data_IF_119539867143
#
_entry.id   IF_119539867143
#
_cell.length_a   1.000
_cell.length_b   1.000
_cell.length_c   1.000
_cell.angle_alpha   90.00
_cell.angle_beta   90.00
_cell.angle_gamma   90.00
#
_symmetry.space_group_name_H-M   'P 1'
#
loop_
_entity.id
_entity.type
_entity.pdbx_description
1 polymer ?
#
# COMPACT_ATOMS: atom_id res chain seq x y z
N UNK A 1 -9.34 13.27 -18.52
CA UNK A 1 -8.21 13.41 -17.93
C UNK A 1 -7.25 14.62 -18.76
N UNK A 2 -7.77 14.88 -19.85
CA UNK A 2 -7.31 16.20 -20.48
C UNK A 2 -7.63 17.60 -20.16
N UNK A 3 -8.50 17.68 -18.58
CA UNK A 3 -8.95 18.96 -18.33
C UNK A 3 -7.99 19.32 -17.25
N UNK A 4 -6.65 19.52 -16.89
CA UNK A 4 -6.22 19.06 -15.93
C UNK A 4 -4.70 19.73 -15.96
N UNK A 5 -4.16 20.15 -17.40
CA UNK A 5 -2.80 20.28 -17.89
C UNK A 5 -2.60 21.74 -17.10
N UNK A 6 -3.45 22.71 -17.44
CA UNK A 6 -3.39 23.99 -16.67
C UNK A 6 -3.15 24.47 -15.48
N UNK A 7 -3.71 23.22 -14.49
CA UNK A 7 -3.86 23.72 -12.71
C UNK A 7 -2.49 24.08 -12.63
N UNK A 8 -2.51 25.00 -11.78
CA UNK A 8 -1.50 25.43 -10.92
C UNK A 8 -1.44 24.19 -9.71
N UNK A 9 -0.37 23.48 -9.47
CA UNK A 9 0.30 22.69 -7.94
C UNK A 9 -0.52 22.99 -7.01
N UNK A 10 -1.29 24.49 -6.47
CA UNK A 10 -1.71 24.50 -5.27
C UNK A 10 -3.17 23.99 -5.35
N UNK A 11 -3.98 24.48 -7.02
CA UNK A 11 -4.58 23.84 -7.08
C UNK A 11 -5.45 22.96 -7.32
N UNK A 12 -4.55 21.84 -7.66
CA UNK A 12 -4.74 20.42 -7.50
C UNK A 12 -4.26 20.07 -6.27
N UNK A 13 -3.94 20.49 -4.95
CA UNK A 13 -3.90 20.24 -3.59
C UNK A 13 -5.54 20.46 -3.36
N UNK A 14 -6.13 21.57 -3.61
CA UNK A 14 -7.39 22.33 -2.85
C UNK A 14 -8.10 21.05 -3.22
N UNK A 15 -8.30 20.60 -4.74
CA UNK A 15 -8.96 19.52 -5.72
C UNK A 15 -9.47 18.45 -4.65
N UNK A 16 -7.92 17.47 -4.32
CA UNK A 16 -7.64 16.89 -3.34
C UNK A 16 -8.01 16.70 -1.81
N UNK A 17 -7.81 17.75 -1.35
CA UNK A 17 -8.68 18.14 -0.02
C UNK A 17 -10.28 18.11 0.05
N UNK A 18 -10.53 18.37 -1.24
CA UNK A 18 -12.09 18.42 -1.46
C UNK A 18 -12.76 17.32 -1.53
N UNK A 19 -11.83 16.77 -2.18
CA UNK A 19 -12.62 15.45 -2.38
C UNK A 19 -12.57 14.69 -1.03
N UNK A 20 -11.36 14.49 -0.53
CA UNK A 20 -11.11 13.91 0.83
C UNK A 20 -12.62 14.16 1.76
N UNK A 21 -12.97 15.41 2.06
CA UNK A 21 -13.91 15.78 3.06
C UNK A 21 -15.06 15.50 1.99
N UNK A 22 -15.62 15.43 1.13
CA UNK A 22 -16.48 15.10 0.01
C UNK A 22 -16.97 13.47 0.57
N UNK A 23 -15.76 12.75 0.41
CA UNK A 23 -15.69 11.78 1.08
C UNK A 23 -16.14 11.14 2.16
N UNK A 24 -15.41 11.88 3.27
CA UNK A 24 -15.75 12.04 4.34
C UNK A 24 -17.06 12.26 4.68
N UNK A 25 -17.41 13.05 3.81
CA UNK A 25 -18.73 13.41 4.54
C UNK A 25 -19.84 12.64 3.81
N UNK A 26 -19.97 11.98 3.07
CA UNK A 26 -20.57 10.58 2.71
C UNK A 26 -20.65 9.88 3.39
N UNK A 27 -19.40 9.19 4.04
CA UNK A 27 -19.10 8.04 5.27
C UNK A 27 -20.13 8.29 6.07
N UNK A 28 -19.91 9.79 6.91
CA UNK A 28 -20.96 10.26 7.94
C UNK A 28 -22.10 10.07 7.86
N UNK A 29 -22.50 10.65 6.82
CA UNK A 29 -23.95 10.69 6.23
C UNK A 29 -24.71 9.28 5.78
N UNK A 30 -23.93 7.87 5.39
CA UNK A 30 -23.90 6.86 5.27
C UNK A 30 -24.14 5.62 6.67
N UNK A 31 -23.35 6.24 7.76
CA UNK A 31 -23.29 5.92 9.29
C UNK A 31 -23.95 6.61 10.00
N UNK A 32 -24.97 7.24 9.75
CA UNK A 32 -25.59 8.44 10.92
C UNK A 32 -26.97 7.63 11.43
N UNK A 33 -27.30 6.88 10.60
CA UNK A 33 -28.44 6.11 11.44
C UNK A 33 -27.54 5.14 12.30
N UNK A 34 -26.56 4.37 12.30
CA UNK A 34 -25.75 3.97 13.81
C UNK A 34 -25.26 4.61 14.92
N UNK A 35 -25.07 6.00 14.64
CA UNK A 35 -24.36 6.92 15.84
C UNK A 35 -25.75 7.70 16.35
N UNK A 36 -27.16 7.50 15.61
CA UNK A 36 -28.22 7.64 16.68
C UNK A 36 -28.56 6.44 17.11
N UNK A 37 -28.45 5.24 17.66
CA UNK A 37 -28.47 4.22 17.99
C UNK A 37 -27.35 3.86 19.16
N UNK A 38 -26.22 4.84 18.83
CA UNK A 38 -25.15 5.05 19.91
C UNK A 38 -25.27 5.29 21.24
N UNK A 39 -25.39 4.44 22.45
CA UNK A 39 -25.44 4.33 23.85
C UNK A 39 -23.94 5.08 24.02
N UNK A 40 -24.32 6.11 24.56
CA UNK A 40 -22.66 7.07 24.89
C UNK A 40 -22.31 6.56 26.51
N UNK A 41 -22.32 5.52 26.16
CA UNK A 41 -21.52 5.39 27.75
C UNK A 41 -19.89 5.22 27.85
N UNK A 42 -19.50 5.98 28.57
CA UNK A 42 -17.56 5.44 28.25
C UNK A 42 -17.63 4.51 29.43
N UNK A 43 -17.19 3.34 29.17
CA UNK A 43 -16.36 2.54 30.25
C UNK A 43 -14.87 2.36 29.98
N UNK A 44 -14.06 3.47 30.99
CA UNK A 44 -12.59 3.25 30.98
C UNK A 44 -11.78 1.93 30.91
N UNK A 45 -12.63 1.02 31.83
CA UNK A 45 -12.01 -0.34 31.90
C UNK A 45 -11.97 -0.82 30.72
N UNK A 46 -12.72 -0.97 29.70
CA UNK A 46 -12.74 -2.03 28.65
C UNK A 46 -12.02 -0.77 27.48
N UNK A 47 -11.68 0.42 27.61
CA UNK A 47 -11.03 1.04 27.05
C UNK A 47 -9.69 1.02 27.08
N UNK A 48 -9.24 0.96 28.62
CA UNK A 48 -8.06 0.25 29.25
C UNK A 48 -7.82 -0.70 28.50
N UNK A 49 -8.14 -2.11 28.91
CA UNK A 49 -8.39 -3.40 27.77
C UNK A 49 -7.84 -2.84 26.49
N UNK A 50 -8.65 -2.30 25.48
CA UNK A 50 -8.88 -1.87 24.52
C UNK A 50 -7.15 -1.28 24.00
N UNK A 51 -6.72 -0.28 24.96
CA UNK A 51 -5.77 0.11 24.64
C UNK A 51 -4.46 -0.29 24.66
N UNK A 52 -4.38 -1.56 25.48
CA UNK A 52 -3.07 -2.14 25.66
C UNK A 52 -2.81 -3.05 24.90
N UNK A 53 -4.04 -3.74 23.86
CA UNK A 53 -3.85 -4.56 23.09
C UNK A 53 -3.64 -3.59 21.78
N UNK A 54 -4.08 -2.89 22.20
CA UNK A 54 -3.87 -2.29 20.34
C UNK A 54 -2.34 -1.17 20.33
N UNK A 55 -1.64 -0.92 21.63
CA UNK A 55 -0.67 -0.59 21.78
C UNK A 55 0.44 -1.55 21.02
N UNK A 56 0.58 -2.56 21.06
CA UNK A 56 1.77 -3.22 20.16
C UNK A 56 1.21 -3.26 18.72
N UNK A 57 0.25 -3.35 18.64
CA UNK A 57 -0.46 -2.81 16.92
C UNK A 57 0.28 -1.60 15.99
N UNK A 58 0.20 -0.72 17.32
CA UNK A 58 0.62 0.82 16.91
C UNK A 58 2.23 0.54 16.66
N UNK A 59 3.30 -0.02 17.72
CA UNK A 59 4.51 -0.26 16.87
C UNK A 59 4.60 -0.91 15.55
N UNK A 60 3.84 -2.26 15.67
CA UNK A 60 4.33 -2.70 14.55
C UNK A 60 3.54 -1.87 13.46
N UNK A 61 2.21 -1.24 13.41
CA UNK A 61 2.01 -0.35 12.64
C UNK A 61 2.77 0.42 11.64
N UNK A 62 3.66 1.42 12.75
CA UNK A 62 5.10 2.58 12.71
C UNK A 62 5.84 1.27 11.84
N UNK A 63 6.72 0.07 12.41
CA UNK A 63 7.26 -0.34 11.75
C UNK A 63 6.94 -0.84 9.91
N UNK A 64 5.39 -0.82 10.12
CA UNK A 64 5.24 -0.78 8.52
C UNK A 64 5.40 0.48 7.39
N UNK A 65 4.96 1.52 8.16
CA UNK A 65 5.44 2.99 7.75
C UNK A 65 6.37 3.06 7.07
N UNK A 66 7.05 2.74 8.36
CA UNK A 66 8.79 2.87 8.04
C UNK A 66 9.00 2.32 7.16
N UNK A 67 9.32 0.70 6.70
CA UNK A 67 9.36 -0.20 5.88
C UNK A 67 9.02 0.44 4.30
N UNK A 68 7.53 0.99 4.36
CA UNK A 68 7.35 1.54 3.07
C UNK A 68 7.82 2.80 2.34
N UNK A 69 8.05 3.68 3.88
CA UNK A 69 8.50 5.07 3.07
C UNK A 69 9.67 5.11 3.17
N UNK A 70 10.96 4.64 3.70
CA UNK A 70 12.16 4.79 4.34
C UNK A 70 13.07 4.93 2.98
N UNK A 71 12.94 4.31 1.95
CA UNK A 71 13.39 4.73 1.07
C UNK A 71 13.75 5.79 0.44
N UNK A 72 12.39 6.46 0.52
CA UNK A 72 12.46 7.86 -0.31
C UNK A 72 12.69 8.81 0.65
N UNK A 73 12.41 8.86 2.00
CA UNK A 73 13.29 9.75 2.82
C UNK A 73 14.73 9.72 2.49
N UNK A 74 15.10 8.14 2.84
CA UNK A 74 16.48 8.56 2.64
C UNK A 74 17.32 8.92 1.21
N UNK A 75 16.71 8.21 0.25
CA UNK A 75 17.26 8.58 -1.39
C UNK A 75 17.43 10.48 -1.48
N UNK A 76 16.75 11.29 -1.25
CA UNK A 76 17.42 12.75 -1.06
C UNK A 76 18.36 12.79 -0.21
N UNK A 77 18.58 12.75 0.58
CA UNK A 77 20.12 13.05 1.68
C UNK A 77 21.19 12.34 1.30
N UNK A 78 20.71 10.84 0.40
CA UNK A 78 21.79 9.93 0.02
C UNK A 78 22.50 10.45 -1.64
N UNK A 79 21.57 11.53 -2.24
CA UNK A 79 21.50 12.08 -3.51
C UNK A 79 22.13 13.41 -3.28
N UNK A 80 22.01 14.10 -2.24
CA UNK A 80 22.41 15.40 -1.89
C UNK A 80 24.01 15.22 -1.55
N UNK A 81 24.41 14.12 -0.87
CA UNK A 81 25.37 13.81 -0.64
C UNK A 81 26.45 13.23 -1.48
N UNK A 82 26.21 12.39 -2.49
CA UNK A 82 26.76 12.25 -3.89
C UNK A 82 27.20 13.83 -4.49
N UNK A 83 26.74 14.92 -4.36
CA UNK A 83 27.12 15.62 -4.55
C UNK A 83 26.06 16.43 -5.87
N UNK A 84 24.45 16.01 -5.64
CA UNK A 84 23.30 16.54 -6.42
C UNK A 84 22.75 17.56 -5.99
N UNK A 85 22.01 18.39 -7.07
CA UNK A 85 21.44 19.54 -6.03
C UNK A 85 20.30 19.25 -5.82
N UNK A 86 19.84 19.87 -4.41
CA UNK A 86 18.16 19.66 -4.19
C UNK A 86 17.49 19.68 -4.86
N UNK A 87 17.70 20.14 -5.88
CA UNK A 87 16.63 20.15 -7.47
C UNK A 87 16.25 18.78 -7.75
N UNK A 88 17.48 18.64 -8.46
CA UNK A 88 17.74 17.57 -8.77
C UNK A 88 17.73 16.13 -8.12
N UNK A 89 17.91 16.05 -6.98
CA UNK A 89 17.75 14.82 -5.56
C UNK A 89 15.95 14.71 -5.76
N UNK A 90 15.17 16.15 -5.64
CA UNK A 90 13.56 15.93 -5.62
C UNK A 90 13.51 15.41 -6.47
N UNK A 91 13.80 15.92 -7.92
CA UNK A 91 13.28 15.09 -9.46
C UNK A 91 13.54 13.43 -9.49
N UNK A 92 14.80 12.85 -9.07
CA UNK A 92 14.87 11.52 -8.84
C UNK A 92 13.53 10.90 -7.92
N UNK A 93 13.57 11.40 -6.88
CA UNK A 93 12.73 10.97 -6.17
C UNK A 93 11.20 10.52 -6.21
N UNK A 94 10.98 11.67 -7.16
CA UNK A 94 9.73 11.73 -8.29
C UNK A 94 9.73 10.82 -9.31
N UNK A 95 11.01 10.65 -9.96
CA UNK A 95 10.76 9.50 -10.73
C UNK A 95 10.45 8.27 -10.16
N UNK A 96 11.51 7.97 -9.12
CA UNK A 96 11.18 6.43 -7.98
C UNK A 96 9.91 6.52 -7.50
N UNK A 97 9.04 7.15 -7.06
CA UNK A 97 8.16 7.65 -6.66
C UNK A 97 6.81 7.34 -7.26
N UNK A 98 7.70 7.64 -9.24
CA UNK A 98 6.19 7.40 -9.98
C UNK A 98 6.76 5.56 -10.61
N UNK A 99 7.34 5.17 -10.47
CA UNK A 99 7.45 3.74 -10.97
C UNK A 99 6.70 2.55 -9.33
N UNK A 100 7.37 3.41 -8.32
CA UNK A 100 6.78 3.21 -7.42
C UNK A 100 5.48 2.18 -7.63
N UNK A 101 4.61 3.19 -8.51
CA UNK A 101 2.88 3.18 -8.53
C UNK A 101 3.03 1.67 -9.10
N UNK A 102 3.72 1.61 -10.15
CA UNK A 102 3.75 0.53 -10.88
C UNK A 102 3.44 -0.98 -9.77
N UNK A 103 4.89 -0.95 -9.38
CA UNK A 103 4.83 -1.49 -8.03
C UNK A 103 3.76 -1.61 -7.08
N UNK A 104 2.97 -1.22 -7.27
CA UNK A 104 1.59 -1.58 -6.18
C UNK A 104 0.72 -2.33 -6.73
N UNK A 105 0.60 -2.61 -8.25
CA UNK A 105 -0.64 -3.59 -8.07
C UNK A 105 -0.24 -4.75 -7.70
N UNK A 106 1.21 -5.42 -7.15
CA UNK A 106 1.20 -6.29 -6.95
C UNK A 106 1.04 -6.18 -5.66
N UNK A 107 0.99 -4.57 -4.09
CA UNK A 107 0.35 -4.63 -2.89
C UNK A 107 -1.12 -4.60 -2.95
N UNK A 108 -1.52 -4.33 -4.52
CA UNK A 108 -3.03 -4.61 -4.76
C UNK A 108 -3.86 -5.90 -4.72
N UNK A 109 -3.09 -6.36 -5.14
CA UNK A 109 -3.24 -8.21 -5.30
C UNK A 109 -3.38 -8.36 -3.60
N UNK A 110 -1.74 -8.63 -2.87
CA UNK A 110 -1.63 -8.98 -2.05
C UNK A 110 -2.75 -8.35 -0.63
N UNK A 111 -3.53 -7.02 -1.00
CA UNK A 111 -3.90 -6.72 -0.39
C UNK A 111 -5.81 -7.49 -0.34
N UNK A 112 -6.15 -7.76 -2.12
CA UNK A 112 -7.50 -8.70 -2.10
C UNK A 112 -7.15 -10.11 -1.50
N UNK A 113 -5.66 -10.33 -1.61
CA UNK A 113 -5.64 -11.75 -1.27
C UNK A 113 -6.17 -11.68 0.33
N UNK A 114 -5.31 -10.98 0.93
CA UNK A 114 -4.93 -11.12 2.41
C UNK A 114 -6.72 -11.01 3.56
N UNK A 115 -7.65 -10.30 2.31
CA UNK A 115 -8.92 -9.68 3.11
C UNK A 115 -9.58 -11.43 2.76
N UNK A 116 -9.11 -12.18 2.22
CA UNK A 116 -10.15 -13.13 1.60
C UNK A 116 -9.51 -14.40 2.64
N UNK A 117 -8.11 -14.43 2.60
CA UNK A 117 -7.07 -15.64 3.32
C UNK A 117 -7.44 -15.51 4.98
N UNK A 118 -7.60 -13.97 5.49
CA UNK A 118 -7.61 -13.93 6.76
C UNK A 118 -9.02 -14.57 7.50
N UNK A 119 -10.07 -14.46 6.95
CA UNK A 119 -11.16 -15.69 7.68
C UNK A 119 -11.11 -16.79 7.35
N UNK A 120 -10.11 -17.03 6.05
CA UNK A 120 -10.74 -18.38 5.90
C UNK A 120 -9.36 -19.60 6.88
N UNK A 121 -8.58 -18.45 6.58
CA UNK A 121 -7.10 -19.44 7.90
C UNK A 121 -7.95 -19.58 9.42
N UNK A 122 -8.29 -18.38 10.18
CA UNK A 122 -9.28 -18.40 11.19
C UNK A 122 -10.22 -19.49 10.89
N UNK A 123 -10.84 -19.52 10.39
CA UNK A 123 -11.86 -20.62 10.36
C UNK A 123 -11.34 -21.98 9.95
N UNK A 124 -10.42 -22.14 9.63
CA UNK A 124 -9.57 -23.92 9.73
C UNK A 124 -8.51 -24.04 10.48
N UNK A 125 -8.34 -23.16 11.36
CA UNK A 125 -7.51 -22.73 12.48
C UNK A 125 -7.47 -24.23 13.29
N UNK A 126 -8.79 -24.83 13.68
CA UNK A 126 -9.13 -26.15 14.68
C UNK A 126 -8.75 -27.52 13.47
N UNK A 127 -8.99 -26.97 12.18
CA UNK A 127 -8.79 -28.54 10.62
C UNK A 127 -7.44 -29.11 11.54
N UNK A 128 -7.49 -30.56 11.43
CA UNK A 128 -6.45 -31.66 12.09
C UNK A 128 -5.85 -31.32 10.39
N UNK A 129 -6.20 -31.39 9.28
CA UNK A 129 -5.27 -30.95 8.07
C UNK A 129 -4.71 -29.53 7.73
N UNK A 130 -4.69 -28.62 8.64
CA UNK A 130 -4.80 -27.42 8.69
C UNK A 130 -3.37 -26.88 7.75
N UNK A 131 -2.44 -27.92 8.05
CA UNK A 131 -0.82 -27.32 7.36
C UNK A 131 -0.76 -28.27 6.32
N UNK A 132 -1.66 -29.13 6.25
CA UNK A 132 -1.53 -29.28 4.43
C UNK A 132 -2.53 -28.63 3.64
N UNK A 133 -3.29 -27.76 4.06
CA UNK A 133 -3.93 -26.99 3.65
C UNK A 133 -3.68 -25.26 3.13
N UNK A 134 -2.53 -24.84 4.36
CA UNK A 134 -2.09 -23.80 4.49
C UNK A 134 -1.16 -23.78 3.20
N UNK A 135 0.14 -24.87 3.65
CA UNK A 135 1.05 -25.20 2.59
C UNK A 135 0.29 -25.68 1.20
N UNK A 136 -0.42 -25.93 0.32
CA UNK A 136 -1.14 -25.57 -0.67
C UNK A 136 -1.99 -24.55 -0.82
N UNK A 137 -2.05 -23.44 -0.32
CA UNK A 137 -2.50 -22.00 -0.66
C UNK A 137 -1.28 -21.57 -0.99
N UNK A 138 -0.51 -21.34 -0.21
CA UNK A 138 0.79 -21.18 -0.15
C UNK A 138 0.99 -21.03 -1.20
N UNK A 139 1.37 -22.56 -2.27
CA UNK A 139 1.98 -22.95 -3.26
C UNK A 139 1.36 -22.15 -4.15
N UNK A 140 -0.04 -22.24 -4.08
CA UNK A 140 -1.08 -20.62 -4.92
C UNK A 140 -0.57 -19.98 -4.83
N UNK A 141 -0.58 -19.27 -4.09
CA UNK A 141 -0.35 -17.89 -3.89
C UNK A 141 1.04 -17.29 -3.80
N UNK A 142 2.45 -17.99 -4.33
CA UNK A 142 3.35 -17.79 -4.64
C UNK A 142 3.46 -18.28 -6.31
N UNK A 143 2.38 -19.08 -6.92
CA UNK A 143 2.42 -19.05 -8.03
C UNK A 143 1.67 -17.87 -8.86
N UNK A 144 0.55 -17.50 -8.46
CA UNK A 144 -0.25 -16.43 -8.48
C UNK A 144 0.62 -14.80 -8.78
N UNK A 145 1.25 -14.79 -7.54
CA UNK A 145 2.24 -13.83 -7.38
C UNK A 145 3.64 -13.56 -8.24
N UNK A 146 3.71 -14.26 -8.03
CA UNK A 146 4.79 -14.33 -9.43
C UNK A 146 4.45 -14.58 -10.92
N UNK A 147 2.86 -15.51 -11.19
CA UNK A 147 2.33 -14.77 -12.26
C UNK A 147 2.01 -12.62 -12.61
N UNK A 148 1.52 -12.01 -11.29
CA UNK A 148 1.21 -10.57 -11.59
C UNK A 148 2.68 -10.06 -11.67
N UNK A 149 4.15 -10.77 -10.93
CA UNK A 149 5.45 -10.14 -11.19
C UNK A 149 5.51 -10.47 -12.87
N UNK A 150 5.64 -11.21 -13.06
CA UNK A 150 6.08 -11.40 -14.58
C UNK A 150 5.27 -10.89 -15.85
N UNK A 151 4.20 -11.27 -15.59
CA UNK A 151 3.05 -10.32 -16.50
C UNK A 151 3.14 -8.47 -16.33
N UNK A 152 3.42 -7.77 -14.85
CA UNK A 152 4.29 -6.27 -15.45
C UNK A 152 5.49 -6.32 -16.27
N UNK A 153 6.46 -7.31 -15.32
CA UNK A 153 8.02 -7.00 -15.40
C UNK A 153 8.16 -6.86 -17.35
N UNK A 154 7.03 -8.30 -17.83
CA UNK A 154 7.69 -8.91 -19.40
C UNK A 154 6.94 -7.99 -20.60
N UNK A 155 5.67 -6.82 -19.19
CA UNK A 155 4.67 -5.87 -20.49
C UNK A 155 4.87 -4.42 -19.88
N UNK A 156 5.78 -4.33 -19.29
CA UNK A 156 6.56 -2.60 -18.98
C UNK A 156 6.47 -2.07 -19.74
N UNK A 157 6.68 -1.99 -21.20
CA UNK A 157 5.91 -1.35 -22.06
C UNK A 157 4.72 -0.46 -22.29
N UNK A 158 3.72 -1.65 -21.59
CA UNK A 158 2.38 -1.45 -21.70
C UNK A 158 1.93 -0.73 -20.43
N UNK A 159 2.57 -0.95 -19.37
CA UNK A 159 2.59 -0.27 -17.98
C UNK A 159 2.92 0.59 -18.17
N UNK A 160 3.95 1.30 -18.43
CA UNK A 160 4.68 2.81 -18.57
C UNK A 160 3.53 3.52 -19.42
N UNK A 161 2.41 3.44 -19.72
CA UNK A 161 1.43 4.53 -20.23
C UNK A 161 0.38 4.66 -18.68
N UNK A 162 0.34 4.13 -17.66
CA UNK A 162 -0.02 4.24 -16.48
C UNK A 162 0.51 5.64 -16.39
N UNK A 163 1.78 5.79 -16.25
CA UNK A 163 2.74 7.08 -15.63
C UNK A 163 2.77 8.00 -16.87
N UNK A 164 2.04 9.13 -16.78
CA UNK A 164 1.55 9.82 -17.29
C UNK A 164 2.39 11.12 -18.53
N UNK A 165 3.73 11.40 -17.67
CA UNK A 165 4.51 11.96 -18.15
C UNK A 165 6.11 10.94 -18.98
N UNK A 166 6.73 11.24 -19.77
CA UNK A 166 7.54 10.21 -20.57
C UNK A 166 8.92 10.46 -19.53
N UNK A 167 8.78 11.49 -18.83
CA UNK A 167 10.42 11.85 -18.02
C UNK A 167 10.15 11.06 -17.04
N UNK A 168 9.24 10.46 -16.41
CA UNK A 168 9.58 9.53 -15.69
C UNK A 168 10.09 8.45 -15.94
N UNK A 169 9.88 7.77 -17.73
CA UNK A 169 9.80 6.13 -17.77
C UNK A 169 11.95 6.12 -17.48
N UNK A 170 12.39 7.20 -17.65
CA UNK A 170 13.53 6.66 -17.60
C UNK A 170 14.02 5.79 -16.00
N UNK A 171 13.37 6.06 -14.79
CA UNK A 171 13.62 5.05 -14.28
C UNK A 171 12.67 3.51 -14.20
N UNK A 172 11.63 2.88 -15.07
CA UNK A 172 11.63 1.84 -15.16
C UNK A 172 12.41 0.81 -15.29
N UNK A 173 13.18 0.55 -14.87
CA UNK A 173 13.88 -0.46 -14.72
C UNK A 173 14.35 -0.58 -13.22
N UNK A 174 13.79 0.55 -12.23
CA UNK A 174 13.62 -0.27 -11.25
C UNK A 174 12.26 -0.75 -10.70
N UNK A 175 11.72 -0.57 -11.65
CA UNK A 175 10.12 -1.43 -11.58
C UNK A 175 10.57 -2.76 -10.90
N UNK A 176 11.05 -3.65 -11.78
CA UNK A 176 11.51 -4.79 -11.29
C UNK A 176 11.66 -5.29 -10.26
N UNK A 177 12.65 -4.81 -9.63
CA UNK A 177 13.08 -4.71 -8.28
C UNK A 177 12.37 -4.52 -7.63
N UNK A 178 11.80 -3.24 -7.59
CA UNK A 178 10.51 -2.78 -6.42
C UNK A 178 9.08 -4.13 -6.45
N UNK A 179 8.86 -4.91 -7.42
CA UNK A 179 8.35 -5.93 -7.55
C UNK A 179 8.51 -7.00 -6.96
N UNK A 180 9.67 -7.64 -7.18
CA UNK A 180 10.39 -8.83 -6.65
C UNK A 180 9.79 -7.88 -4.78
N UNK A 181 10.65 -6.64 -4.27
CA UNK A 181 10.26 -6.57 -3.17
C UNK A 181 9.26 -6.76 -3.14
N UNK A 182 7.64 -5.93 -3.01
CA UNK A 182 6.45 -6.88 -3.20
C UNK A 182 5.89 -7.85 -2.95
N UNK A 183 6.71 -8.88 -4.00
CA UNK A 183 6.66 -10.53 -3.88
C UNK A 183 7.13 -11.36 -2.97
N UNK A 184 8.50 -10.87 -2.04
CA UNK A 184 8.97 -11.17 -0.97
C UNK A 184 8.04 -10.93 0.55
N UNK A 185 7.75 -9.48 0.57
CA UNK A 185 6.42 -8.80 1.28
C UNK A 185 5.22 -9.76 1.38
N UNK A 186 4.96 -10.27 0.11
CA UNK A 186 3.70 -10.96 0.39
C UNK A 186 3.61 -11.97 0.93
N UNK A 187 4.80 -12.75 0.52
CA UNK A 187 5.54 -14.40 0.97
C UNK A 187 5.35 -14.22 2.64
N UNK A 188 5.96 -13.10 2.72
CA UNK A 188 6.06 -12.66 4.81
C UNK A 188 4.49 -12.07 5.04
N UNK A 189 3.52 -11.66 4.84
CA UNK A 189 2.40 -11.44 4.95
C UNK A 189 1.81 -12.86 5.10
N UNK A 190 1.54 -13.84 3.96
CA UNK A 190 1.23 -15.26 4.67
C UNK A 190 1.87 -15.70 5.37
N UNK A 191 2.84 -15.98 5.44
CA UNK A 191 3.31 -16.57 6.77
C UNK A 191 2.63 -16.05 8.21
N UNK A 192 2.97 -14.54 8.07
CA UNK A 192 2.28 -13.66 9.28
C UNK A 192 0.99 -13.98 9.76
N UNK A 193 0.32 -14.84 9.18
CA UNK A 193 -1.85 -15.17 9.57
C UNK A 193 -1.88 -16.83 9.95
#
# INVERSE_FOLDING_TARGET
LILFDDIEPMTAVWFILMANVFASGVKIIGTYKEFLHLKWKFNVGLAKQMLRYSFPLVIAGFAGIINETLDRVMMKPLLVGSGKSVKESLAEVGIYSACYKLAMIVTIFLQAYRYAAEPFFFSQSKNKDRNKMYSKIMNYFIAAVCLVFLGVSLNIDIFKYFIRSEAYWVGLGVVPILLIANVFLGIYINQSI
#
